data_IF_879832255070
#
_entry.id   IF_879832255070
#
_cell.length_a   1.000
_cell.length_b   1.000
_cell.length_c   1.000
_cell.angle_alpha   90.00
_cell.angle_beta   90.00
_cell.angle_gamma   90.00
#
_symmetry.space_group_name_H-M   'P 1'
#
loop_
_entity.id
_entity.type
_entity.pdbx_description
1 polymer ?
#
# COMPACT_ATOMS: atom_id res chain seq x y z
N UNK A 1 -6.77 11.22 3.40
CA UNK A 1 -6.15 10.90 3.99
C UNK A 1 -6.63 9.54 4.76
N UNK A 2 -6.23 8.59 5.48
CA UNK A 2 -6.79 7.17 5.81
C UNK A 2 -5.80 6.45 7.08
N UNK A 3 -6.58 6.66 8.44
CA UNK A 3 -6.26 6.04 9.33
C UNK A 3 -6.24 4.38 9.80
N UNK A 4 -4.57 4.08 9.98
CA UNK A 4 -4.72 2.40 10.33
C UNK A 4 -4.76 2.37 11.55
N UNK A 5 -5.64 1.07 11.87
CA UNK A 5 -5.78 0.77 13.38
C UNK A 5 -5.42 -0.70 13.67
N UNK A 6 -4.66 -0.86 15.11
CA UNK A 6 -4.90 -2.03 15.55
C UNK A 6 -5.92 -2.55 16.75
N UNK A 7 -6.81 -2.90 16.47
CA UNK A 7 -7.36 -3.39 17.71
C UNK A 7 -6.68 -4.44 18.66
N UNK A 8 -7.00 -5.01 20.06
CA UNK A 8 -6.72 -5.02 21.29
C UNK A 8 -6.11 -6.62 20.71
N UNK A 9 -7.11 -7.42 20.15
CA UNK A 9 -6.49 -9.04 19.49
C UNK A 9 -5.26 -8.87 18.45
N UNK A 10 -4.88 -7.54 18.22
CA UNK A 10 -3.99 -7.57 17.39
C UNK A 10 -3.88 -7.29 15.66
N UNK A 11 -5.29 -7.57 14.88
CA UNK A 11 -5.34 -7.52 13.92
C UNK A 11 -5.26 -5.69 13.64
N UNK A 12 -4.85 -5.56 12.18
CA UNK A 12 -4.98 -4.64 11.91
C UNK A 12 -6.34 -4.18 10.94
N UNK A 13 -6.63 -2.73 10.61
CA UNK A 13 -7.61 -2.73 10.29
C UNK A 13 -7.47 -0.67 9.73
N UNK A 14 -8.21 -0.72 7.84
CA UNK A 14 -8.26 0.50 7.61
C UNK A 14 -8.84 1.08 8.21
N UNK A 15 -9.36 2.47 8.49
CA UNK A 15 -10.24 3.28 8.45
C UNK A 15 -10.77 3.95 7.27
N UNK A 16 -12.20 3.97 6.27
CA UNK A 16 -12.60 4.21 5.41
C UNK A 16 -13.09 5.75 5.32
N UNK A 17 -13.72 5.70 6.75
CA UNK A 17 -14.63 7.11 7.45
C UNK A 17 -15.86 6.85 8.07
N UNK A 18 -16.29 8.22 8.55
CA UNK A 18 -17.70 7.69 9.53
C UNK A 18 -18.94 7.95 8.57
N UNK A 19 -19.88 7.10 9.05
CA UNK A 19 -21.12 6.91 8.54
C UNK A 19 -22.41 7.45 9.46
N UNK A 20 -23.55 7.89 8.81
CA UNK A 20 -25.27 7.49 9.98
C UNK A 20 -25.47 6.01 10.16
N UNK A 21 -25.68 5.61 11.14
CA UNK A 21 -26.56 4.56 11.15
C UNK A 21 -28.10 5.03 10.92
N UNK A 22 -28.70 4.27 9.90
CA UNK A 22 -29.77 5.07 8.92
C UNK A 22 -30.93 5.11 9.50
N UNK A 23 -31.22 4.54 10.88
CA UNK A 23 -32.58 4.65 11.74
C UNK A 23 -32.17 5.03 12.83
N UNK A 24 -30.80 4.95 13.75
CA UNK A 24 -30.83 5.59 15.12
C UNK A 24 -30.05 7.10 14.39
N UNK A 25 -28.95 7.17 13.45
CA UNK A 25 -28.76 8.36 13.33
C UNK A 25 -27.30 8.50 14.31
N UNK A 26 -27.11 7.68 14.98
CA UNK A 26 -25.97 7.01 15.50
C UNK A 26 -24.32 7.18 14.67
N UNK A 27 -23.36 8.21 15.40
CA UNK A 27 -22.51 7.91 14.14
C UNK A 27 -21.58 6.41 14.27
N UNK A 28 -21.37 6.06 13.27
CA UNK A 28 -20.71 5.03 13.28
C UNK A 28 -19.15 4.52 12.18
N UNK A 29 -18.44 4.61 12.54
CA UNK A 29 -16.80 4.32 12.14
C UNK A 29 -17.08 2.93 11.18
N UNK A 30 -16.83 3.26 9.39
CA UNK A 30 -16.75 2.22 8.79
C UNK A 30 -14.99 2.40 8.45
N UNK A 31 -14.81 0.41 8.43
CA UNK A 31 -13.83 0.32 8.42
C UNK A 31 -12.85 -0.86 7.76
N UNK A 32 -11.87 -0.92 7.13
CA UNK A 32 -11.52 -2.51 6.57
C UNK A 32 -10.66 -3.38 6.80
N UNK A 33 -10.74 -4.77 6.98
CA UNK A 33 -9.83 -5.46 7.26
C UNK A 33 -8.78 -5.89 6.24
N UNK A 34 -7.23 -5.74 6.99
CA UNK A 34 -6.23 -5.71 6.49
C UNK A 34 -5.77 -7.20 6.72
N UNK A 35 -6.73 -7.90 6.52
CA UNK A 35 -6.31 -9.97 6.31
C UNK A 35 -7.64 -10.24 6.04
N UNK A 36 -7.52 -11.61 5.70
CA UNK A 36 -8.32 -12.04 5.11
C UNK A 36 -9.47 -12.54 5.86
N UNK A 37 -10.61 -12.00 5.73
CA UNK A 37 -11.94 -12.25 6.95
C UNK A 37 -13.20 -12.81 5.90
N UNK A 38 -13.32 -14.22 5.88
CA UNK A 38 -14.68 -14.70 5.54
C UNK A 38 -15.94 -14.10 5.63
N UNK A 39 -16.32 -13.63 6.80
CA UNK A 39 -17.67 -13.10 7.11
C UNK A 39 -17.66 -11.65 6.11
N UNK A 40 -16.99 -10.80 6.29
CA UNK A 40 -16.86 -9.60 5.04
C UNK A 40 -15.54 -8.27 5.47
N UNK A 41 -15.27 -7.69 4.26
CA UNK A 41 -13.85 -7.22 4.14
C UNK A 41 -14.53 -5.90 4.77
N UNK A 42 -15.41 -5.34 5.11
CA UNK A 42 -16.11 -3.76 5.45
C UNK A 42 -16.78 -4.02 6.17
N UNK A 43 -16.53 -3.41 7.69
CA UNK A 43 -17.45 -3.20 8.68
C UNK A 43 -17.78 -1.99 9.33
N UNK A 44 -18.85 -1.35 10.23
CA UNK A 44 -19.39 -0.42 10.28
C UNK A 44 -19.36 -0.76 12.18
N UNK A 45 -18.90 0.50 13.11
CA UNK A 45 -19.08 -0.08 14.43
C UNK A 45 -19.79 1.27 14.99
N UNK A 46 -20.49 1.66 15.89
CA UNK A 46 -20.55 2.45 16.64
C UNK A 46 -19.27 3.27 17.43
N UNK A 47 -19.17 4.43 16.95
CA UNK A 47 -18.34 5.64 16.84
C UNK A 47 -17.57 5.63 18.60
N UNK A 48 -18.72 5.33 19.78
CA UNK A 48 -18.29 4.99 20.57
C UNK A 48 -17.90 4.05 21.11
N UNK A 49 -17.91 2.51 20.69
CA UNK A 49 -17.54 1.32 20.82
C UNK A 49 -16.15 1.18 20.13
N UNK A 50 -15.97 1.76 19.07
CA UNK A 50 -14.37 2.30 18.54
C UNK A 50 -13.50 2.61 19.31
N UNK A 51 -13.89 3.49 19.80
CA UNK A 51 -12.73 4.12 20.31
C UNK A 51 -12.84 4.26 22.25
N UNK A 52 -13.66 3.04 22.66
CA UNK A 52 -13.76 2.43 23.92
C UNK A 52 -12.38 2.29 24.42
N UNK A 53 -12.34 2.91 25.54
CA UNK A 53 -11.29 2.20 26.61
C UNK A 53 -11.96 0.71 27.38
N UNK A 54 -11.44 -0.33 26.85
CA UNK A 54 -11.32 -1.42 26.94
C UNK A 54 -10.61 -2.20 28.40
N UNK A 55 -9.81 -1.66 29.06
CA UNK A 55 -9.00 -1.43 29.96
C UNK A 55 -8.25 -0.18 30.17
N UNK A 56 -7.90 0.42 31.77
CA UNK A 56 -6.94 1.80 32.08
C UNK A 56 -5.88 1.93 30.83
N UNK A 57 -5.90 3.04 30.02
CA UNK A 57 -4.97 2.96 29.14
C UNK A 57 -5.09 2.21 27.67
N UNK A 58 -5.93 1.69 27.76
CA UNK A 58 -6.02 0.45 26.20
C UNK A 58 -7.40 0.64 25.43
N UNK A 59 -7.07 1.55 24.35
CA UNK A 59 -8.44 1.44 23.74
C UNK A 59 -8.82 0.57 23.06
N UNK A 60 -9.76 -0.15 22.56
CA UNK A 60 -10.40 -0.86 21.28
C UNK A 60 -9.84 -1.25 20.30
N UNK A 61 -9.12 0.19 20.01
CA UNK A 61 -8.49 0.05 18.29
C UNK A 61 -7.61 1.59 18.47
N UNK A 62 -6.64 1.04 18.52
CA UNK A 62 -5.07 2.18 18.86
C UNK A 62 -4.70 2.48 17.15
N UNK A 63 -4.66 4.04 17.52
CA UNK A 63 -4.10 4.21 15.96
C UNK A 63 -2.24 3.96 15.95
N UNK A 64 -2.13 2.99 14.70
CA UNK A 64 -0.47 2.81 14.05
C UNK A 64 -0.37 3.61 13.43
N UNK A 65 -0.97 4.36 12.60
CA UNK A 65 -0.27 5.26 11.52
C UNK A 65 -1.75 5.85 10.35
N UNK A 66 -0.97 6.52 9.43
CA UNK A 66 -1.42 7.21 8.17
C UNK A 66 -0.95 6.75 7.18
N UNK A 67 -2.13 6.61 6.63
CA UNK A 67 -1.97 6.62 4.83
C UNK A 67 -2.60 7.44 3.95
N UNK A 68 -1.74 8.36 3.06
CA UNK A 68 -1.97 9.55 2.18
C UNK A 68 -1.17 9.53 0.81
N UNK A 69 -1.83 10.34 0.05
CA UNK A 69 -1.19 10.58 -0.96
C UNK A 69 0.27 11.60 -0.55
N UNK A 70 1.27 11.56 -1.77
CA UNK A 70 2.02 12.62 -2.05
C UNK A 70 1.60 13.92 -2.28
N UNK A 71 2.13 14.80 -1.50
CA UNK A 71 2.57 15.78 -2.31
C UNK A 71 3.53 16.57 -2.74
N UNK A 72 3.87 17.37 -3.21
CA UNK A 72 5.10 18.07 -3.83
C UNK A 72 6.36 18.29 -2.71
N UNK A 73 5.82 18.43 -1.83
CA UNK A 73 6.70 19.17 -0.75
C UNK A 73 7.06 17.60 0.06
N UNK A 74 6.55 16.47 0.31
CA UNK A 74 7.12 15.07 0.43
C UNK A 74 8.33 14.50 -0.59
N UNK A 75 8.52 15.29 -1.64
CA UNK A 75 9.52 14.17 -2.45
C UNK A 75 10.66 14.30 -1.73
N UNK A 76 11.41 15.22 -1.67
CA UNK A 76 12.79 15.48 -0.82
C UNK A 76 12.93 14.54 0.44
N UNK A 77 12.05 13.91 0.97
CA UNK A 77 12.12 13.28 2.17
C UNK A 77 11.87 11.58 2.23
N UNK A 78 10.21 11.46 1.18
CA UNK A 78 10.12 10.38 0.88
C UNK A 78 11.07 9.49 -0.64
N UNK A 79 11.85 9.86 -1.51
CA UNK A 79 11.91 9.69 -2.62
C UNK A 79 13.52 9.15 -2.09
N UNK A 80 14.80 10.29 -1.12
CA UNK A 80 15.25 9.58 -0.82
C UNK A 80 15.43 8.30 0.26
N UNK A 81 14.43 7.31 0.48
CA UNK A 81 14.17 6.00 0.82
C UNK A 81 14.55 4.87 -0.29
N UNK A 82 14.53 5.30 -1.29
CA UNK A 82 15.10 4.33 -2.27
C UNK A 82 16.94 4.26 -2.86
N UNK A 83 17.56 5.63 -2.08
CA UNK A 83 18.52 6.31 -2.61
C UNK A 83 19.94 4.52 -2.23
N UNK A 84 19.91 4.28 -1.54
CA UNK A 84 20.77 2.80 -0.88
C UNK A 84 20.51 1.63 -2.30
N UNK A 85 19.46 1.73 -2.64
CA UNK A 85 18.80 0.39 -3.35
C UNK A 85 19.10 1.03 -4.86
N UNK A 86 18.82 2.51 -5.43
CA UNK A 86 18.88 2.72 -6.85
C UNK A 86 19.74 3.80 -6.97
N UNK A 87 20.39 4.44 -6.17
CA UNK A 87 21.24 5.57 -6.27
C UNK A 87 22.48 5.48 -7.21
N UNK A 88 22.77 4.41 -7.36
CA UNK A 88 24.37 4.17 -8.25
C UNK A 88 25.13 5.01 -8.16
N UNK A 89 25.87 5.49 -6.99
CA UNK A 89 26.67 6.38 -6.26
C UNK A 89 26.00 7.44 -6.49
N UNK A 90 25.70 8.08 -6.39
CA UNK A 90 25.24 9.44 -6.73
C UNK A 90 24.84 9.98 -4.93
N UNK A 91 24.87 11.14 -4.88
CA UNK A 91 24.49 11.44 -3.13
C UNK A 91 23.18 11.80 -3.15
N UNK A 92 22.77 11.82 -2.15
CA UNK A 92 20.96 11.76 -1.40
C UNK A 92 20.61 12.93 -2.60
N UNK A 93 20.85 13.82 -2.40
CA UNK A 93 20.28 15.22 -3.69
C UNK A 93 20.48 15.01 -4.43
N UNK A 94 21.59 14.27 -5.23
CA UNK A 94 21.41 14.31 -6.49
C UNK A 94 20.46 12.91 -7.31
N UNK A 95 20.56 12.18 -6.10
CA UNK A 95 19.65 11.08 -6.17
C UNK A 95 17.93 11.67 -6.27
N UNK A 96 17.53 12.49 -5.41
CA UNK A 96 16.34 12.94 -5.34
C UNK A 96 16.05 13.61 -6.39
N UNK A 97 16.83 14.51 -7.26
CA UNK A 97 16.52 15.68 -7.79
C UNK A 97 16.52 14.88 -9.29
N UNK A 98 17.54 14.20 -9.51
CA UNK A 98 17.18 13.14 -10.81
C UNK A 98 16.16 12.04 -10.65
N UNK A 99 15.97 11.67 -9.78
CA UNK A 99 14.43 10.44 -9.36
C UNK A 99 13.00 11.57 -9.77
N UNK A 100 13.03 12.71 -9.10
CA UNK A 100 12.01 13.53 -9.37
C UNK A 100 11.58 13.87 -11.01
N UNK A 101 13.02 13.99 -11.39
CA UNK A 101 12.90 14.72 -12.95
C UNK A 101 12.63 13.63 -14.09
N UNK A 102 13.09 12.14 -13.96
CA UNK A 102 13.05 11.32 -14.65
C UNK A 102 12.10 10.04 -14.08
N UNK A 103 11.92 10.12 -12.95
CA UNK A 103 10.41 9.16 -12.99
C UNK A 103 9.38 9.13 -13.62
N UNK A 104 8.95 8.92 -14.51
CA UNK A 104 8.06 9.04 -15.34
C UNK A 104 6.84 8.48 -14.78
N UNK A 105 7.01 7.76 -13.69
CA UNK A 105 6.01 6.93 -12.97
C UNK A 105 5.43 8.33 -12.30
N UNK A 106 6.20 9.16 -12.01
CA UNK A 106 5.17 10.02 -10.94
C UNK A 106 4.42 10.66 -12.11
N UNK A 107 4.29 11.19 -13.34
CA UNK A 107 3.57 11.54 -13.83
C UNK A 107 2.45 10.67 -14.32
N UNK A 108 2.34 9.44 -14.34
CA UNK A 108 1.62 8.54 -14.65
C UNK A 108 0.78 7.84 -13.48
N UNK A 109 1.25 7.80 -12.31
CA UNK A 109 0.87 6.97 -11.29
C UNK A 109 0.68 8.21 -9.75
N UNK A 110 -0.07 7.36 -8.80
CA UNK A 110 -0.36 7.73 -7.51
C UNK A 110 0.66 7.44 -7.00
N UNK A 111 1.48 8.44 -5.89
CA UNK A 111 1.93 7.74 -4.82
C UNK A 111 1.79 7.69 -3.82
N UNK A 112 1.81 6.70 -2.56
CA UNK A 112 1.22 6.74 -1.43
C UNK A 112 1.90 7.03 -0.54
N UNK A 113 2.29 7.68 0.78
CA UNK A 113 2.52 7.29 2.03
C UNK A 113 2.64 6.55 3.17
N UNK A 114 2.98 5.98 3.88
CA UNK A 114 2.91 5.73 5.28
C UNK A 114 3.31 6.59 6.15
N UNK A 115 2.82 6.98 7.01
CA UNK A 115 3.55 7.92 8.02
C UNK A 115 3.12 7.23 9.28
N UNK A 116 4.04 7.48 11.19
CA UNK A 116 3.48 6.83 12.13
C UNK A 116 1.89 7.98 12.91
N UNK A 117 1.86 7.54 13.61
CA UNK A 117 0.53 8.09 14.35
C UNK A 117 1.30 9.94 14.60
N UNK A 118 2.60 9.66 14.85
CA UNK A 118 3.22 11.48 15.40
C UNK A 118 3.38 12.20 13.99
N UNK A 119 3.38 11.67 12.66
CA UNK A 119 3.49 11.80 11.60
C UNK A 119 5.08 11.55 11.15
N UNK A 120 5.76 10.64 11.73
CA UNK A 120 7.03 10.17 11.03
C UNK A 120 7.03 9.58 9.80
N UNK A 121 8.01 9.59 8.45
CA UNK A 121 7.75 8.93 7.38
C UNK A 121 8.18 7.72 7.44
N UNK A 122 7.31 6.65 7.34
CA UNK A 122 7.86 5.45 7.46
C UNK A 122 7.77 4.76 5.96
N UNK A 123 6.74 4.84 5.10
CA UNK A 123 7.33 4.22 3.58
C UNK A 123 6.79 5.14 2.84
N UNK A 124 6.74 4.58 1.14
CA UNK A 124 6.21 4.98 0.32
C UNK A 124 6.10 3.93 -0.99
N UNK A 125 4.86 4.16 -2.03
CA UNK A 125 4.61 3.34 -3.05
C UNK A 125 4.36 3.69 -4.03
N UNK A 126 4.60 3.69 -5.17
CA UNK A 126 3.48 4.18 -6.48
C UNK A 126 2.52 3.33 -6.92
N UNK A 127 1.83 3.30 -7.28
CA UNK A 127 0.53 3.11 -8.09
C UNK A 127 0.32 3.62 -9.48
N UNK A 128 0.54 2.37 -10.48
CA UNK A 128 -0.07 2.47 -12.38
C UNK A 128 -1.22 2.17 -12.36
N UNK A 129 -2.15 3.35 -12.78
CA UNK A 129 -3.41 2.24 -13.30
C UNK A 129 -2.70 2.12 -15.18
N UNK A 130 -2.98 0.37 -15.25
CA UNK A 130 -3.04 0.31 -16.90
C UNK A 130 -4.10 0.37 -17.86
N UNK A 131 -5.11 -0.72 -17.04
CA UNK A 131 -6.27 -0.48 -17.71
C UNK A 131 -7.36 -0.35 -16.30
N UNK A 132 -8.66 -0.39 -16.96
CA UNK A 132 -9.48 -0.83 -15.83
C UNK A 132 -9.37 -2.27 -15.01
N UNK A 133 -9.33 -2.33 -14.00
CA UNK A 133 -9.01 -3.30 -13.30
C UNK A 133 -7.61 -4.11 -13.11
N UNK A 134 -6.85 -2.94 -13.36
CA UNK A 134 -5.43 -3.86 -13.75
C UNK A 134 -4.22 -2.29 -13.13
N UNK A 135 -3.86 -2.39 -12.06
CA UNK A 135 -2.86 -1.46 -11.43
C UNK A 135 -1.25 -2.26 -11.08
N UNK A 136 -0.43 -1.62 -11.81
CA UNK A 136 0.91 -2.14 -10.95
C UNK A 136 1.67 -1.17 -9.64
N UNK A 137 2.12 -1.83 -8.90
CA UNK A 137 2.57 -1.60 -8.18
C UNK A 137 4.30 -1.31 -8.38
N UNK A 138 4.60 -0.49 -7.63
CA UNK A 138 6.21 0.24 -8.10
C UNK A 138 6.89 1.25 -6.83
N UNK A 139 8.17 1.30 -6.90
CA UNK A 139 8.79 1.80 -6.06
C UNK A 139 8.66 2.10 -4.97
N UNK A 140 8.10 0.54 -4.06
CA UNK A 140 8.07 0.73 -2.91
C UNK A 140 9.44 1.16 -2.16
N UNK A 141 9.21 2.09 -1.01
CA UNK A 141 10.76 2.60 0.11
C UNK A 141 10.37 2.56 1.17
N UNK A 142 11.12 1.71 2.13
CA UNK A 142 11.00 2.00 3.82
C UNK A 142 12.32 2.49 4.06
N UNK A 143 11.95 3.85 4.94
CA UNK A 143 12.66 4.49 5.44
C UNK A 143 13.90 3.76 6.37
N UNK A 144 15.15 3.95 6.14
CA UNK A 144 15.90 2.76 5.85
C UNK A 144 16.38 2.51 7.71
N UNK A 145 16.19 3.51 8.92
CA UNK A 145 15.73 3.27 10.39
C UNK A 145 14.94 2.65 10.48
N UNK A 146 13.59 2.37 9.72
CA UNK A 146 12.21 1.83 9.93
C UNK A 146 12.65 -0.21 9.39
N UNK A 147 13.65 -0.15 8.42
CA UNK A 147 13.28 -1.65 8.07
C UNK A 147 13.01 -2.72 8.78
N UNK A 148 12.41 -4.06 8.34
CA UNK A 148 12.56 -4.86 8.84
C UNK A 148 10.93 -4.98 10.04
N UNK A 149 10.58 -4.09 10.24
CA UNK A 149 9.37 -3.95 10.83
C UNK A 149 7.99 -3.61 10.51
N UNK A 150 8.01 -4.24 8.87
CA UNK A 150 6.88 -4.94 7.96
C UNK A 150 5.82 -3.30 7.44
N UNK A 151 6.52 -2.59 7.80
CA UNK A 151 5.92 -1.32 6.77
C UNK A 151 5.57 -1.43 5.34
N UNK A 152 6.88 -1.83 4.64
CA UNK A 152 6.53 -2.35 3.22
C UNK A 152 5.15 -2.98 3.00
N UNK A 153 5.07 -4.21 3.74
CA UNK A 153 3.86 -4.74 3.76
C UNK A 153 2.55 -4.11 4.45
N UNK A 154 2.59 -2.96 5.22
CA UNK A 154 1.76 -2.69 5.43
C UNK A 154 0.85 -2.00 4.72
N UNK A 155 1.68 -0.85 3.69
CA UNK A 155 1.33 0.09 3.01
C UNK A 155 1.10 -0.63 1.98
N UNK A 156 1.46 -1.82 1.42
CA UNK A 156 0.82 -2.11 0.11
C UNK A 156 0.21 -3.02 0.46
N UNK A 157 -0.40 -3.79 1.70
CA UNK A 157 -1.79 -4.47 1.52
C UNK A 157 -3.03 -3.40 1.83
N UNK A 158 -3.01 -1.90 2.73
CA UNK A 158 -3.16 -1.21 3.04
C UNK A 158 -4.07 -0.30 1.67
N UNK A 159 -2.49 0.11 0.52
CA UNK A 159 -3.54 0.51 -0.73
C UNK A 159 -3.94 -0.27 -1.66
N UNK A 160 -3.82 -1.47 -1.46
CA UNK A 160 -4.38 -2.67 -2.35
C UNK A 160 -5.98 -2.66 -1.56
N UNK A 161 -6.16 -2.87 -0.38
CA UNK A 161 -7.49 -2.75 -0.13
C UNK A 161 -8.20 -1.17 -0.20
N UNK A 162 -7.68 0.04 -0.26
CA UNK A 162 -8.32 1.26 -0.77
C UNK A 162 -8.39 1.23 -2.10
N UNK A 163 -7.76 0.71 -3.04
CA UNK A 163 -7.97 0.06 -4.68
C UNK A 163 -9.65 -0.51 -4.22
N UNK A 164 -9.18 -1.73 -4.22
CA UNK A 164 -10.71 -2.84 -3.42
C UNK A 164 -11.80 -2.25 -3.30
N UNK A 165 -11.57 -1.03 -2.81
CA UNK A 165 -12.81 -0.25 -2.66
C UNK A 165 -13.64 0.12 -3.37
N UNK A 166 -13.34 0.46 -4.34
CA UNK A 166 -13.23 1.07 -5.74
C UNK A 166 -13.37 0.24 -6.73
N UNK A 167 -12.97 -0.58 -6.28
CA UNK A 167 -13.63 -1.82 -7.62
C UNK A 167 -12.74 -3.44 -6.55
N UNK A 168 -13.36 -3.98 -6.67
CA UNK A 168 -13.42 -5.39 -5.93
C UNK A 168 -12.54 -6.83 -6.96
N UNK A 169 -12.75 -6.11 -8.28
CA UNK A 169 -12.24 -6.78 -9.47
C UNK A 169 -10.55 -6.45 -9.51
N UNK A 170 -10.03 -5.23 -9.02
CA UNK A 170 -9.09 -5.23 -9.45
C UNK A 170 -7.90 -5.95 -8.79
N UNK A 171 -7.22 -6.35 -10.22
CA UNK A 171 -5.88 -6.78 -9.72
C UNK A 171 -4.71 -6.14 -10.01
N UNK A 172 -3.27 -6.48 -9.44
CA UNK A 172 -1.94 -6.03 -9.07
C UNK A 172 -1.05 -6.96 -9.77
N UNK A 173 -0.46 -6.06 -10.01
CA UNK A 173 1.39 -6.53 -10.83
C UNK A 173 2.25 -5.81 -10.29
N UNK A 174 3.48 -6.26 -10.25
CA UNK A 174 5.07 -5.45 -9.34
C UNK A 174 5.78 -6.38 -10.33
N UNK A 175 6.87 -5.89 -10.09
CA UNK A 175 8.30 -6.46 -10.10
C UNK A 175 9.27 -6.48 -8.54
N UNK A 176 9.62 -7.73 -8.28
CA UNK A 176 10.21 -7.61 -7.41
C UNK A 176 11.69 -8.32 -7.12
N UNK A 177 12.42 -7.02 -6.88
CA UNK A 177 14.23 -6.80 -7.13
C UNK A 177 14.47 -7.59 -6.20
N UNK A 178 14.05 -7.86 -4.78
CA UNK A 178 14.75 -8.61 -3.30
C UNK A 178 14.15 -9.36 -2.59
N UNK A 179 12.64 -9.17 -2.75
CA UNK A 179 12.13 -10.09 -1.77
C UNK A 179 10.64 -10.75 -2.56
N UNK A 180 10.55 -11.75 -3.13
CA UNK A 180 9.33 -12.21 -3.78
C UNK A 180 8.47 -12.51 -2.45
N UNK A 181 8.80 -13.51 -1.60
CA UNK A 181 8.47 -13.90 -0.58
C UNK A 181 7.44 -12.80 0.10
N UNK A 182 7.54 -11.63 0.30
CA UNK A 182 6.81 -10.33 0.96
C UNK A 182 5.22 -10.18 0.08
N UNK A 183 5.55 -10.40 -1.18
CA UNK A 183 4.39 -10.22 -1.89
C UNK A 183 3.75 -11.43 -1.80
N UNK A 184 3.93 -12.57 -2.14
CA UNK A 184 3.39 -13.68 -2.21
C UNK A 184 2.49 -13.77 -0.47
N UNK A 185 3.11 -13.44 0.73
CA UNK A 185 1.88 -12.86 1.85
C UNK A 185 0.87 -11.99 1.54
N UNK A 186 1.44 -11.01 0.43
CA UNK A 186 0.14 -10.50 0.14
C UNK A 186 -1.10 -10.87 -1.01
N UNK A 187 -0.89 -12.35 -1.48
CA UNK A 187 -1.07 -12.65 -2.70
C UNK A 187 -1.13 -12.83 -3.79
N UNK A 188 -0.16 -12.07 -4.10
CA UNK A 188 0.54 -12.36 -5.68
C UNK A 188 1.42 -13.65 -5.43
N UNK A 189 1.44 -14.18 -6.66
CA UNK A 189 1.84 -15.24 -7.27
C UNK A 189 3.11 -14.77 -8.41
N UNK A 190 4.35 -15.54 -9.12
CA UNK A 190 5.01 -15.45 -9.68
C UNK A 190 4.39 -15.89 -11.38
N UNK A 191 4.87 -14.92 -12.16
CA UNK A 191 3.71 -15.16 -13.38
C UNK A 191 4.55 -16.40 -14.00
N UNK A 192 4.10 -16.87 -15.30
CA UNK A 192 5.02 -18.05 -15.50
C UNK A 192 6.04 -17.63 -16.52
N UNK A 193 7.07 -17.86 -16.46
CA UNK A 193 8.18 -18.01 -17.10
C UNK A 193 8.70 -17.43 -18.15
N UNK A 194 7.54 -17.81 -19.13
CA UNK A 194 7.92 -16.96 -20.65
C UNK A 194 7.08 -15.56 -20.23
N UNK A 195 6.72 -15.34 -19.72
CA UNK A 195 6.48 -13.84 -19.14
C UNK A 195 7.65 -13.24 -17.92
N UNK A 196 8.53 -13.85 -17.73
CA UNK A 196 9.70 -12.60 -16.87
C UNK A 196 10.81 -12.13 -17.98
N UNK A 197 10.00 -11.19 -18.13
CA UNK A 197 10.46 -10.00 -19.48
C UNK A 197 12.18 -9.62 -18.75
N UNK A 198 11.84 -9.33 -17.56
CA UNK A 198 13.00 -8.39 -16.92
C UNK A 198 14.05 -9.21 -15.48
N UNK A 199 14.58 -10.02 -16.00
CA UNK A 199 15.38 -10.81 -15.12
C UNK A 199 16.54 -10.42 -14.49
N UNK A 200 16.99 -10.03 -13.38
CA UNK A 200 16.27 -10.72 -12.09
C UNK A 200 15.28 -10.22 -11.13
N UNK A 201 14.42 -8.77 -11.49
CA UNK A 201 13.39 -8.55 -11.36
C UNK A 201 12.32 -9.98 -11.44
N UNK A 202 11.33 -9.89 -10.40
CA UNK A 202 10.39 -10.99 -10.53
C UNK A 202 9.37 -10.52 -10.85
N UNK A 203 8.72 -10.62 -11.71
CA UNK A 203 6.95 -10.55 -12.13
C UNK A 203 6.29 -11.52 -11.53
N UNK A 204 5.45 -10.22 -10.85
CA UNK A 204 4.63 -11.27 -10.04
C UNK A 204 3.09 -10.63 -10.08
N UNK A 205 1.66 -11.19 -10.02
CA UNK A 205 0.77 -10.82 -10.07
C UNK A 205 -0.33 -11.44 -9.33
N UNK A 206 -1.58 -10.89 -8.92
CA UNK A 206 -2.39 -11.20 -7.68
C UNK A 206 -3.80 -11.64 -8.85
N UNK A 207 -4.05 -12.79 -8.64
CA UNK A 207 -5.67 -13.24 -8.73
C UNK A 207 -5.36 -14.46 -9.47
N UNK A 208 -6.26 -15.73 -9.52
CA UNK A 208 -6.14 -17.25 -9.58
C UNK A 208 -6.11 -17.20 -11.58
N UNK A 209 -6.82 -16.02 -12.29
CA UNK A 209 -7.06 -16.12 -13.66
C UNK A 209 -5.60 -15.87 -14.37
N UNK A 210 -5.58 -17.03 -15.71
CA UNK A 210 -3.79 -16.23 -16.55
C UNK A 210 -4.25 -14.87 -16.63
N UNK A 211 -2.90 -14.05 -16.79
CA UNK A 211 -2.83 -13.06 -17.80
C UNK A 211 -3.41 -13.16 -18.82
N UNK A 212 -4.38 -11.91 -19.29
CA UNK A 212 -4.77 -12.02 -20.72
C UNK A 212 -3.24 -10.98 -21.66
N UNK A 213 -3.75 -11.42 -22.67
CA UNK A 213 -2.65 -11.01 -24.08
C UNK A 213 -2.50 -9.18 -23.48
N UNK A 214 -3.23 -8.30 -23.31
CA UNK A 214 -3.23 -7.16 -22.76
C UNK A 214 -2.17 -7.05 -22.03
N UNK A 215 -2.57 -7.73 -20.36
CA UNK A 215 -2.04 -7.75 -19.27
C UNK A 215 -0.51 -8.14 -19.15
N UNK A 216 -0.09 -8.91 -20.23
CA UNK A 216 1.05 -9.18 -20.79
C UNK A 216 2.02 -7.77 -21.61
N UNK A 217 1.35 -7.55 -22.11
CA UNK A 217 1.75 -6.54 -22.72
C UNK A 217 2.52 -5.12 -21.89
N UNK A 218 1.68 -4.93 -20.69
CA UNK A 218 2.04 -4.42 -19.38
C UNK A 218 3.26 -4.69 -18.68
N UNK A 219 3.41 -6.04 -19.10
CA UNK A 219 5.03 -7.08 -18.65
C UNK A 219 5.97 -6.55 -19.14
N UNK A 220 6.17 -5.90 -20.40
CA UNK A 220 7.31 -5.82 -21.37
C UNK A 220 7.54 -4.48 -20.83
N UNK A 221 6.85 -3.34 -20.51
CA UNK A 221 7.44 -2.45 -19.70
C UNK A 221 7.92 -2.27 -18.07
N UNK A 222 9.22 -1.63 -17.80
CA UNK A 222 9.60 -2.32 -16.49
C UNK A 222 8.78 -0.95 -16.09
N UNK A 223 8.22 -1.31 -15.11
CA UNK A 223 7.59 0.42 -14.12
C UNK A 223 7.92 0.14 -12.62
#
# INVERSE_FOLDING_TARGET
MWTLYRHTKGMLYLRLGTALHSESCEPMEVYRTLYDNEMAPVWARPRTMFHEEVAPGLTRFTEVGRVRIMMPEDEGCYLAFGHDAWGKGATVEEFVATYALHDNNHLRGTRYLLESSTGSPLANLNTIRFARGLVGIASLSVNPTERGRGYGSLLTRAVMELMRCEDSTVRFMLYSEVRPTMYERLGFSRVPDEMQFHLPSVAMATGIEPLTEREVGFLREYF
#
